data_IF_485557883471
#
_entry.id   IF_485557883471
#
_cell.length_a   1.000
_cell.length_b   1.000
_cell.length_c   1.000
_cell.angle_alpha   90.00
_cell.angle_beta   90.00
_cell.angle_gamma   90.00
#
_symmetry.space_group_name_H-M   'P 1'
#
loop_
_entity.id
_entity.type
_entity.pdbx_description
1 polymer ?
#
# COMPACT_ATOMS: atom_id res chain seq x y z
N UNK A 1 7.31 -23.61 50.70
CA UNK A 1 7.73 -24.00 49.50
C UNK A 1 7.16 -22.86 48.73
N UNK A 2 7.59 -21.72 48.06
CA UNK A 2 7.93 -20.68 47.46
C UNK A 2 8.33 -20.96 45.62
N UNK A 3 7.44 -21.18 44.97
CA UNK A 3 7.71 -21.66 43.67
C UNK A 3 8.80 -20.84 42.41
N UNK A 4 9.61 -21.06 41.94
CA UNK A 4 10.70 -20.92 41.02
C UNK A 4 10.14 -19.47 40.14
N UNK A 5 10.27 -18.49 40.07
CA UNK A 5 9.51 -17.29 39.18
C UNK A 5 10.56 -17.21 38.55
N UNK A 6 12.47 -16.99 38.95
CA UNK A 6 13.14 -16.92 38.15
C UNK A 6 13.63 -16.36 36.95
N UNK A 7 13.80 -17.74 36.29
CA UNK A 7 14.17 -18.19 34.95
C UNK A 7 12.98 -17.55 33.73
N UNK A 8 11.89 -17.03 33.98
CA UNK A 8 11.14 -16.97 32.69
C UNK A 8 11.35 -14.93 32.35
N UNK A 9 12.14 -14.16 33.36
CA UNK A 9 12.00 -12.95 32.86
C UNK A 9 13.56 -12.80 32.24
N UNK A 10 14.67 -13.45 32.28
CA UNK A 10 15.89 -13.62 31.20
C UNK A 10 15.75 -13.00 30.12
N UNK A 11 14.77 -14.13 29.58
CA UNK A 11 14.46 -14.10 27.94
C UNK A 11 13.59 -13.00 26.98
N UNK A 12 12.74 -11.92 28.15
CA UNK A 12 12.41 -10.96 27.84
C UNK A 12 12.95 -9.90 27.39
N UNK A 13 13.72 -9.84 28.35
CA UNK A 13 15.25 -8.46 28.33
C UNK A 13 16.04 -8.63 27.12
N UNK A 14 16.06 -9.36 26.45
CA UNK A 14 17.08 -9.62 25.26
C UNK A 14 16.25 -8.48 24.28
N UNK A 15 15.12 -8.48 24.23
CA UNK A 15 14.33 -7.96 23.20
C UNK A 15 14.16 -6.70 22.84
N UNK A 16 14.32 -5.73 23.64
CA UNK A 16 14.65 -4.20 23.39
C UNK A 16 15.99 -3.95 23.28
N UNK A 17 17.29 -4.10 23.73
CA UNK A 17 18.48 -3.24 23.37
C UNK A 17 18.90 -4.10 22.32
N UNK A 18 18.71 -5.03 21.52
CA UNK A 18 19.11 -5.51 20.90
C UNK A 18 17.76 -4.81 18.91
N UNK A 19 16.65 -4.65 19.38
CA UNK A 19 15.97 -3.57 18.61
C UNK A 19 16.89 -2.00 18.53
N UNK A 20 17.05 -1.97 19.20
CA UNK A 20 17.35 -0.29 19.18
C UNK A 20 18.95 -0.56 18.63
N UNK A 21 20.01 -1.06 19.24
CA UNK A 21 21.01 -1.69 18.21
C UNK A 21 20.88 -2.02 16.74
N UNK A 22 19.80 -2.45 15.94
CA UNK A 22 19.53 -2.23 14.70
C UNK A 22 19.04 -0.94 14.25
N UNK A 23 18.45 -0.28 15.30
CA UNK A 23 18.37 1.26 14.87
C UNK A 23 19.72 2.51 14.19
N UNK A 24 20.76 1.80 15.23
CA UNK A 24 21.70 2.96 15.34
C UNK A 24 23.20 2.62 14.45
N UNK A 25 22.87 1.80 13.71
CA UNK A 25 24.44 1.53 12.55
C UNK A 25 23.57 1.78 11.27
N UNK A 26 23.08 3.00 10.98
CA UNK A 26 22.98 3.73 9.89
C UNK A 26 24.31 3.63 9.01
N UNK A 27 24.97 3.41 8.54
CA UNK A 27 25.66 3.89 6.89
C UNK A 27 24.67 3.93 6.52
N UNK A 28 24.81 5.14 5.94
CA UNK A 28 23.46 5.50 4.95
C UNK A 28 23.79 4.71 3.27
N UNK A 29 23.02 3.16 3.85
CA UNK A 29 22.60 2.35 2.29
C UNK A 29 21.81 3.28 1.96
N UNK A 30 21.87 3.71 0.70
CA UNK A 30 21.64 4.45 -0.50
C UNK A 30 19.59 3.96 -0.55
N UNK A 31 18.76 4.47 -0.45
CA UNK A 31 17.39 3.82 -0.77
C UNK A 31 17.51 3.61 -2.32
N UNK A 32 16.96 2.61 -2.44
CA UNK A 32 16.60 2.74 -4.04
C UNK A 32 14.95 2.97 -4.36
N UNK A 33 14.94 3.68 -5.40
CA UNK A 33 13.90 4.53 -5.51
C UNK A 33 13.10 4.01 -6.90
N UNK A 34 11.90 3.78 -6.90
CA UNK A 34 10.89 2.51 -8.17
C UNK A 34 9.02 3.68 -8.05
N UNK A 35 9.09 3.12 -9.10
CA UNK A 35 7.34 3.51 -9.15
C UNK A 35 6.95 2.35 -10.11
N UNK A 36 5.88 2.17 -8.87
CA UNK A 36 4.39 1.32 -9.51
C UNK A 36 3.44 2.18 -9.84
N UNK A 37 2.51 2.68 -10.95
CA UNK A 37 1.77 3.17 -11.32
C UNK A 37 1.97 4.19 -11.15
N UNK A 38 3.04 5.29 -11.49
CA UNK A 38 3.79 6.64 -10.77
C UNK A 38 3.78 6.92 -9.43
N UNK A 39 3.32 5.92 -8.52
CA UNK A 39 3.19 5.81 -6.80
C UNK A 39 4.89 5.41 -6.46
N UNK A 40 5.59 6.49 -5.78
CA UNK A 40 7.31 5.87 -5.46
C UNK A 40 7.29 5.22 -4.33
N UNK A 41 7.82 4.01 -4.60
CA UNK A 41 8.09 3.46 -3.42
C UNK A 41 9.92 3.49 -3.10
N UNK A 42 10.28 3.00 -1.92
CA UNK A 42 11.87 2.67 -1.36
C UNK A 42 11.97 1.11 -1.14
N UNK A 43 13.26 0.79 -0.99
CA UNK A 43 13.67 -0.14 -0.97
C UNK A 43 15.03 0.29 -0.25
N UNK A 44 15.93 -0.83 0.41
CA UNK A 44 17.38 -1.32 0.89
C UNK A 44 18.03 -1.83 -0.38
N UNK A 45 17.23 -2.89 -0.77
CA UNK A 45 17.71 -3.78 -1.63
C UNK A 45 17.47 -3.48 -3.51
N UNK A 46 18.69 -3.77 -3.84
CA UNK A 46 19.17 -3.70 -5.23
C UNK A 46 18.44 -4.07 -6.02
N UNK A 47 18.36 -5.50 -5.80
CA UNK A 47 17.57 -6.81 -6.61
C UNK A 47 16.32 -7.01 -5.92
N UNK A 48 15.43 -7.42 -6.45
CA UNK A 48 13.86 -7.24 -6.20
C UNK A 48 13.01 -8.20 -6.57
N UNK A 49 12.08 -8.92 -6.98
CA UNK A 49 11.18 -9.42 -7.22
C UNK A 49 10.26 -8.97 -7.48
N UNK A 50 9.39 -9.09 -8.70
CA UNK A 50 8.34 -8.88 -8.99
C UNK A 50 7.00 -9.09 -8.03
N UNK A 51 6.84 -9.92 -7.23
CA UNK A 51 6.46 -10.03 -5.81
C UNK A 51 6.55 -8.64 -5.09
N UNK A 52 7.72 -8.58 -4.91
CA UNK A 52 7.89 -7.88 -3.90
C UNK A 52 7.51 -6.58 -4.28
N UNK A 53 7.87 -6.10 -5.28
CA UNK A 53 7.05 -4.43 -6.07
C UNK A 53 5.86 -4.74 -5.49
N UNK A 54 4.68 -5.76 -5.91
CA UNK A 54 3.78 -5.56 -5.48
C UNK A 54 3.41 -5.49 -4.05
N UNK A 55 4.14 -6.39 -3.18
CA UNK A 55 3.96 -6.55 -1.84
C UNK A 55 4.32 -4.90 -1.11
N UNK A 56 5.36 -4.66 -1.73
CA UNK A 56 5.85 -2.95 -1.42
C UNK A 56 4.53 -1.90 -1.88
N UNK A 57 3.87 -2.30 -2.82
CA UNK A 57 2.56 -1.24 -3.37
C UNK A 57 1.85 -1.68 -2.98
N UNK A 58 1.81 -3.04 -1.54
CA UNK A 58 0.53 -3.04 -1.16
C UNK A 58 -1.35 -3.65 -1.67
N UNK A 59 -0.57 -4.10 -3.13
CA UNK A 59 -1.32 -4.57 -4.32
C UNK A 59 -1.38 -6.52 -3.91
N UNK A 60 -2.46 -6.52 -2.98
CA UNK A 60 -2.33 -8.02 -2.81
C UNK A 60 -4.24 -8.72 -2.85
N UNK A 61 -3.78 -9.90 -2.82
CA UNK A 61 -2.71 -10.94 -3.21
C UNK A 61 -2.07 -10.41 -4.34
N UNK A 62 -1.00 -10.68 -4.51
CA UNK A 62 -0.72 -10.11 -5.46
C UNK A 62 -0.51 -10.93 -7.20
N UNK A 63 -0.95 -12.45 -6.96
CA UNK A 63 -1.62 -12.67 -7.81
C UNK A 63 -2.95 -12.48 -9.00
N UNK A 64 -3.24 -11.62 -7.75
CA UNK A 64 -4.79 -10.37 -8.34
C UNK A 64 -4.05 -9.84 -9.74
N UNK A 65 -2.90 -9.61 -9.64
CA UNK A 65 -2.01 -8.35 -10.52
C UNK A 65 -1.04 -9.02 -11.64
N UNK A 66 -1.68 -8.33 -12.54
CA UNK A 66 -0.10 -8.48 -14.30
C UNK A 66 0.89 -7.10 -13.76
N UNK A 67 2.04 -7.57 -13.28
CA UNK A 67 3.02 -6.53 -13.52
C UNK A 67 4.08 -6.27 -14.59
N UNK A 68 4.15 -5.36 -15.01
CA UNK A 68 5.19 -4.88 -15.89
C UNK A 68 5.99 -4.21 -16.07
N UNK A 69 7.16 -3.99 -16.38
CA UNK A 69 8.65 -3.54 -16.36
C UNK A 69 8.26 -2.85 -17.83
N UNK A 70 8.93 -0.86 -17.28
CA UNK A 70 9.26 -0.56 -18.48
C UNK A 70 10.57 -0.40 -19.02
N UNK A 71 10.88 -1.03 -19.81
CA UNK A 71 12.25 -1.49 -20.60
C UNK A 71 13.15 -0.41 -21.40
N UNK A 72 11.94 0.66 -22.24
CA UNK A 72 12.54 1.74 -22.94
C UNK A 72 11.37 2.42 -23.63
N UNK A 73 11.33 3.42 -23.90
CA UNK A 73 10.75 4.57 -24.58
C UNK A 73 9.63 3.70 -25.53
N UNK A 74 9.82 2.56 -25.85
CA UNK A 74 8.97 1.61 -26.94
C UNK A 74 7.54 0.74 -26.45
N UNK A 75 7.64 0.40 -25.07
CA UNK A 75 7.00 -0.48 -24.39
C UNK A 75 7.16 -0.57 -23.21
N UNK A 76 6.05 -1.97 -22.70
CA UNK A 76 5.99 -2.65 -21.45
C UNK A 76 6.24 -4.26 -22.19
N UNK A 77 7.74 -4.80 -20.78
CA UNK A 77 6.74 -5.84 -20.81
C UNK A 77 6.26 -6.84 -19.73
N UNK A 78 5.85 -7.25 -19.95
CA UNK A 78 5.42 -8.61 -18.62
C UNK A 78 6.91 -8.85 -17.37
N UNK A 79 6.44 -8.80 -16.21
CA UNK A 79 7.25 -9.25 -15.42
C UNK A 79 6.97 -10.19 -14.16
N UNK A 80 7.80 -11.23 -13.99
CA UNK A 80 6.96 -12.28 -13.45
C UNK A 80 7.29 -12.12 -11.86
N UNK A 81 6.29 -12.99 -11.32
CA UNK A 81 6.14 -12.34 -9.40
C UNK A 81 8.01 -13.32 -8.91
N UNK A 82 8.43 -14.17 -9.36
CA UNK A 82 10.08 -14.52 -8.87
C UNK A 82 10.69 -14.31 -9.46
N UNK A 83 10.76 -13.48 -10.87
CA UNK A 83 11.99 -12.90 -11.82
C UNK A 83 12.49 -11.81 -10.80
N UNK A 84 13.90 -12.06 -10.90
CA UNK A 84 14.71 -11.02 -10.27
C UNK A 84 15.31 -9.91 -10.83
N UNK A 85 14.80 -8.34 -10.46
CA UNK A 85 15.63 -7.30 -11.62
C UNK A 85 16.10 -6.22 -10.34
N UNK A 86 17.35 -6.02 -11.19
CA UNK A 86 18.45 -5.12 -10.93
C UNK A 86 18.01 -3.30 -10.97
N UNK A 87 17.43 -2.45 -9.73
CA UNK A 87 17.20 -1.09 -9.86
C UNK A 87 18.63 -0.41 -10.17
N UNK A 88 19.91 -0.60 -10.09
CA UNK A 88 20.49 0.09 -10.35
C UNK A 88 20.53 0.02 -11.97
N UNK A 89 19.98 -0.72 -12.71
CA UNK A 89 20.43 -1.08 -14.25
C UNK A 89 19.53 0.01 -15.05
N UNK A 90 19.80 1.13 -15.85
CA UNK A 90 19.20 2.45 -16.36
C UNK A 90 18.01 2.32 -17.07
N UNK A 91 16.81 3.10 -16.85
CA UNK A 91 15.81 2.96 -17.07
C UNK A 91 14.81 2.20 -16.36
N UNK A 92 15.48 1.70 -15.56
CA UNK A 92 14.44 0.70 -14.73
C UNK A 92 13.86 1.61 -13.51
N UNK A 93 12.69 2.62 -13.77
CA UNK A 93 12.02 3.64 -12.59
C UNK A 93 10.65 3.43 -12.77
N UNK A 94 10.31 2.41 -13.41
CA UNK A 94 8.82 2.30 -13.46
C UNK A 94 8.38 1.16 -13.80
N UNK A 95 7.12 0.98 -13.06
CA UNK A 95 6.49 -0.60 -13.31
C UNK A 95 5.42 -0.04 -13.42
N UNK A 96 4.34 -1.11 -13.97
CA UNK A 96 2.65 -0.83 -14.31
C UNK A 96 1.98 -1.93 -13.73
N UNK A 97 1.48 -1.75 -12.84
CA UNK A 97 0.07 -3.09 -11.99
C UNK A 97 -0.87 -2.88 -13.02
N UNK A 98 -2.07 -3.76 -13.06
CA UNK A 98 -3.16 -3.81 -13.51
C UNK A 98 -3.75 -4.98 -12.85
N UNK A 99 -5.52 -4.86 -12.07
CA UNK A 99 -5.92 -6.40 -11.83
C UNK A 99 -5.88 -6.96 -13.42
N UNK A 100 -6.16 -8.59 -12.94
CA UNK A 100 -6.47 -9.33 -14.14
C UNK A 100 -7.75 -9.15 -13.90
N UNK A 101 -8.49 -8.85 -13.64
CA UNK A 101 -9.82 -9.01 -13.08
C UNK A 101 -10.61 -7.90 -12.25
N UNK A 102 -11.81 -7.03 -12.73
CA UNK A 102 -12.37 -6.67 -11.81
C UNK A 102 -12.41 -6.79 -10.11
N UNK A 103 -11.93 -5.58 -9.52
CA UNK A 103 -12.32 -6.02 -8.23
C UNK A 103 -13.38 -5.29 -7.53
N UNK A 104 -13.75 -6.14 -6.50
CA UNK A 104 -14.94 -5.48 -5.97
C UNK A 104 -14.67 -5.03 -4.53
N UNK A 105 -14.62 -3.74 -4.43
CA UNK A 105 -14.78 -3.20 -3.42
C UNK A 105 -16.15 -2.52 -2.67
N UNK A 106 -16.68 -1.94 -1.40
CA UNK A 106 -18.13 -2.06 -0.98
C UNK A 106 -17.57 -0.26 -0.42
N UNK A 107 -19.04 0.54 -0.77
CA UNK A 107 -19.43 1.83 -0.64
C UNK A 107 -20.75 1.55 0.42
N UNK A 108 -20.95 1.92 1.69
CA UNK A 108 -21.96 1.93 2.26
C UNK A 108 -22.12 0.45 1.90
N UNK A 109 -21.49 -0.63 2.13
CA UNK A 109 -22.29 -2.18 1.71
C UNK A 109 -22.70 -2.51 0.72
N UNK A 110 -22.44 -1.54 0.01
CA UNK A 110 -22.95 -1.54 -1.21
C UNK A 110 -21.34 -1.96 -2.38
N UNK A 111 -21.77 -2.96 -3.34
CA UNK A 111 -20.80 -3.65 -4.35
C UNK A 111 -20.32 -2.39 -5.30
N UNK A 112 -18.96 -2.43 -5.36
CA UNK A 112 -18.57 -1.37 -6.30
C UNK A 112 -17.51 -2.38 -7.16
N UNK A 113 -17.75 -2.30 -8.70
CA UNK A 113 -16.86 -2.94 -9.36
C UNK A 113 -15.75 -1.97 -10.01
N UNK A 114 -14.01 -2.01 -9.88
CA UNK A 114 -13.21 -1.03 -10.07
C UNK A 114 -11.98 -1.89 -10.78
N UNK A 115 -11.08 -1.26 -11.61
CA UNK A 115 -10.03 -1.97 -12.44
C UNK A 115 -9.03 -1.15 -12.67
N UNK A 116 -8.95 -0.41 -11.57
CA UNK A 116 -7.47 0.55 -10.89
C UNK A 116 -7.20 -0.52 -9.93
N UNK A 117 -5.59 -0.04 -9.73
CA UNK A 117 -5.13 -0.20 -8.50
C UNK A 117 -4.62 0.77 -7.16
N UNK A 118 -4.80 1.93 -8.08
CA UNK A 118 -4.92 2.90 -6.70
C UNK A 118 -5.80 4.26 -7.16
N UNK A 119 -6.28 4.38 -6.39
CA UNK A 119 -7.78 4.94 -5.89
C UNK A 119 -7.59 6.41 -5.34
N UNK A 120 -8.17 7.57 -5.58
CA UNK A 120 -8.40 8.94 -3.88
C UNK A 120 -9.47 8.08 -3.75
N UNK A 121 -9.37 8.99 -2.22
CA UNK A 121 -11.21 8.50 -2.03
C UNK A 121 -12.67 9.42 -2.52
N UNK A 122 -11.74 10.57 -3.22
CA UNK A 122 -13.02 11.56 -4.30
C UNK A 122 -13.35 10.63 -5.29
N UNK A 123 -12.17 9.77 -6.01
CA UNK A 123 -12.34 8.72 -7.40
C UNK A 123 -13.06 7.75 -6.85
N UNK A 124 -13.33 7.35 -5.70
CA UNK A 124 -14.02 6.18 -5.14
C UNK A 124 -15.48 6.89 -4.67
N UNK A 125 -15.23 7.93 -4.26
CA UNK A 125 -16.99 8.19 -3.66
C UNK A 125 -17.24 8.55 -5.04
N UNK A 126 -16.88 8.86 -6.36
CA UNK A 126 -17.51 9.33 -7.73
C UNK A 126 -18.00 8.24 -8.07
N UNK A 127 -16.61 7.20 -8.14
CA UNK A 127 -17.25 5.72 -9.20
C UNK A 127 -18.71 5.34 -8.24
N UNK A 128 -18.80 5.70 -6.70
CA UNK A 128 -20.23 5.18 -6.21
C UNK A 128 -21.15 5.78 -6.50
N UNK A 129 -20.97 6.84 -7.12
CA UNK A 129 -22.59 7.74 -7.79
C UNK A 129 -22.87 8.99 -6.60
N UNK A 130 -21.51 9.45 -5.93
CA UNK A 130 -21.60 10.06 -4.46
C UNK A 130 -20.83 11.22 -5.15
N UNK A 131 -21.15 12.25 -4.72
CA UNK A 131 -20.91 13.91 -4.86
C UNK A 131 -19.16 14.22 -3.85
N UNK A 132 -18.23 13.81 -4.55
CA UNK A 132 -17.05 14.04 -3.65
C UNK A 132 -17.08 15.48 -2.68
N UNK A 133 -17.86 17.06 -3.38
CA UNK A 133 -17.56 18.00 -2.63
C UNK A 133 -18.94 18.10 -1.20
N UNK A 134 -19.36 16.77 -1.34
CA UNK A 134 -20.61 16.90 -0.28
C UNK A 134 -20.48 15.73 0.99
N UNK A 135 -19.81 14.99 0.20
CA UNK A 135 -18.72 13.78 1.23
C UNK A 135 -17.31 13.44 1.36
N UNK A 136 -17.15 12.85 2.39
CA UNK A 136 -15.73 12.59 2.65
C UNK A 136 -16.11 10.81 2.65
N UNK A 137 -14.86 9.89 2.94
CA UNK A 137 -14.58 8.47 3.08
C UNK A 137 -13.77 8.06 4.34
N UNK A 138 -14.63 7.25 5.02
CA UNK A 138 -13.47 6.43 5.57
C UNK A 138 -13.55 5.00 5.25
N UNK A 139 -12.37 4.22 5.28
CA UNK A 139 -12.05 3.28 5.38
C UNK A 139 -12.44 2.44 6.91
N UNK A 140 -13.01 0.96 6.87
CA UNK A 140 -13.06 0.42 7.43
C UNK A 140 -12.42 -1.11 7.43
N UNK A 141 -11.46 -1.53 8.70
CA UNK A 141 -10.82 -2.76 8.43
C UNK A 141 -11.50 -3.47 9.92
N UNK A 142 -12.36 -4.18 10.27
CA UNK A 142 -12.57 -4.73 11.12
C UNK A 142 -12.89 -3.82 12.32
N UNK A 143 -12.05 -3.37 13.60
CA UNK A 143 -12.21 -2.28 14.36
C UNK A 143 -11.71 -1.19 14.38
N UNK A 144 -10.72 -1.28 13.10
CA UNK A 144 -9.65 -0.22 12.90
C UNK A 144 -10.86 0.31 11.71
N UNK A 145 -10.35 2.18 11.80
CA UNK A 145 -11.51 3.20 10.74
C UNK A 145 -9.91 3.94 10.63
N UNK A 146 -10.24 4.62 9.75
CA UNK A 146 -9.15 5.68 8.42
C UNK A 146 -9.82 6.36 8.38
N UNK A 147 -9.72 7.50 8.49
CA UNK A 147 -10.73 8.88 8.14
C UNK A 147 -9.36 9.56 6.62
N UNK A 148 -10.82 9.45 5.62
CA UNK A 148 -9.89 10.46 4.58
C UNK A 148 -10.35 11.92 4.60
N UNK A 149 -10.41 12.63 5.32
CA UNK A 149 -11.20 13.27 5.51
C UNK A 149 -10.34 14.92 4.99
N UNK A 150 -9.74 14.91 6.00
CA UNK A 150 -8.39 16.07 5.25
C UNK A 150 -7.24 15.46 4.46
N UNK A 151 -7.39 14.10 4.25
CA UNK A 151 -6.79 13.66 2.64
C UNK A 151 -6.87 12.96 1.78
N UNK A 152 -7.76 13.48 1.04
CA UNK A 152 -9.01 13.34 -0.22
C UNK A 152 -8.02 13.22 -1.33
N UNK A 153 -6.98 13.20 -1.50
CA UNK A 153 -6.27 12.73 -2.73
C UNK A 153 -5.09 11.76 -2.21
N UNK A 154 -5.40 10.79 -1.20
CA UNK A 154 -4.14 9.77 -0.41
C UNK A 154 -4.21 9.15 -1.76
N UNK A 155 -3.25 8.47 -2.36
CA UNK A 155 -4.51 7.66 -3.54
C UNK A 155 -3.94 5.49 -2.08
N UNK A 156 -5.12 5.18 -2.40
CA UNK A 156 -5.40 4.35 -1.62
C UNK A 156 -5.07 2.93 -2.78
N UNK A 157 -3.93 1.99 -2.40
CA UNK A 157 -4.12 0.66 -2.76
C UNK A 157 -4.99 0.51 -2.87
N UNK A 158 -5.96 -0.26 -4.12
CA UNK A 158 -6.88 -1.06 -4.04
C UNK A 158 -7.23 -2.56 -4.22
N UNK A 159 -7.97 -3.22 -3.28
CA UNK A 159 -8.04 -4.72 -3.41
C UNK A 159 -9.05 -5.14 -3.05
N UNK A 160 -9.28 -6.58 -3.69
CA UNK A 160 -10.85 -7.31 -3.10
C UNK A 160 -11.39 -6.89 -1.58
N UNK A 161 -12.41 -6.67 -1.19
CA UNK A 161 -12.95 -6.52 -0.05
C UNK A 161 -12.59 -5.57 0.94
N UNK A 162 -12.08 -4.40 0.36
CA UNK A 162 -11.74 -3.12 0.99
C UNK A 162 -13.24 -2.60 1.09
N UNK A 163 -13.77 -2.30 2.47
CA UNK A 163 -14.82 -1.79 2.91
C UNK A 163 -14.79 -0.17 3.17
N UNK A 164 -15.66 0.80 2.77
CA UNK A 164 -15.43 2.22 3.13
C UNK A 164 -16.97 2.99 3.28
N UNK A 165 -17.24 3.87 3.94
CA UNK A 165 -18.30 4.32 4.68
C UNK A 165 -18.46 5.77 4.08
N UNK A 166 -18.88 6.29 3.05
CA UNK A 166 -19.24 7.94 3.08
C UNK A 166 -19.73 8.50 3.89
N UNK A 167 -19.39 9.64 4.31
CA UNK A 167 -20.07 10.86 5.33
C UNK A 167 -20.35 12.63 4.97
N UNK A 168 -21.23 13.20 5.27
CA UNK A 168 -20.91 14.09 4.72
C UNK A 168 -20.08 14.78 5.52
N UNK A 169 -19.63 16.52 4.87
CA UNK A 169 -18.99 17.18 5.28
C UNK A 169 -19.96 18.21 6.06
N UNK A 170 -19.59 18.55 7.21
CA UNK A 170 -20.52 19.11 7.46
C UNK A 170 -20.48 20.72 7.05
N UNK A 171 -20.90 21.53 6.48
CA UNK A 171 -20.57 23.10 6.63
C UNK A 171 -20.05 23.29 7.64
N UNK A 172 -18.55 24.07 6.89
CA UNK A 172 -17.90 24.70 7.57
C UNK A 172 -18.65 26.12 8.15
N UNK A 173 -18.52 26.16 9.54
CA UNK A 173 -19.13 27.33 10.02
C UNK A 173 -18.02 28.37 10.65
N UNK A 174 -18.09 29.47 9.31
CA UNK A 174 -17.38 30.26 9.39
C UNK A 174 -17.75 31.47 10.52
N UNK A 175 -16.89 31.58 11.44
CA UNK A 175 -17.06 32.58 12.67
C UNK A 175 -16.31 33.86 12.29
#
# INVERSE_FOLDING_TARGET
MLSDTSKTVSVLMLSEKMRTLIFNTIIPMGNFIYKVNREKFETVDAIITGKEILENANLLPVEDYELLIKVNERGFEPLQLDEKIDLKGAGIEGFFAKPYKMLIIYVDDEPLEVDECFMTPNEILTAAGKDANGFYLKQISGHKEVSYKNDREHKIAIKNGLKFSSCKLEPTTVS
#
